data_IF_538018498855
#
_entry.id   IF_538018498855
#
_cell.length_a   1.000
_cell.length_b   1.000
_cell.length_c   1.000
_cell.angle_alpha   90.00
_cell.angle_beta   90.00
_cell.angle_gamma   90.00
#
_symmetry.space_group_name_H-M   'P 1'
#
loop_
_entity.id
_entity.type
_entity.pdbx_description
1 polymer ?
#
# COMPACT_ATOMS: atom_id res chain seq x y z
N UNK A 1 8.75 -8.98 -1.65
CA UNK A 1 7.92 -9.49 -0.52
C UNK A 1 6.39 -8.87 -0.66
N UNK A 2 6.06 -7.63 -0.59
CA UNK A 2 4.92 -6.51 -1.53
C UNK A 2 3.69 -7.36 -2.10
N UNK A 3 4.79 -7.78 -3.40
CA UNK A 3 4.29 -8.70 -4.29
C UNK A 3 3.38 -10.09 -3.79
N UNK A 4 3.76 -10.70 -2.42
CA UNK A 4 3.16 -11.77 -1.93
C UNK A 4 2.20 -11.37 -1.59
N UNK A 5 1.52 -10.08 -0.98
CA UNK A 5 0.16 -10.08 -0.75
C UNK A 5 -0.93 -10.01 -2.18
N UNK A 6 -0.15 -10.03 -3.51
CA UNK A 6 -0.91 -10.26 -4.86
C UNK A 6 -0.57 -11.16 -5.03
N UNK A 7 0.77 -11.94 -4.79
CA UNK A 7 0.83 -13.03 -5.71
C UNK A 7 0.29 -14.94 -5.17
N UNK A 8 -0.54 -14.33 -4.19
CA UNK A 8 -0.90 -15.44 -3.25
C UNK A 8 -2.22 -15.70 -3.93
N UNK A 9 -2.33 -15.27 -5.08
CA UNK A 9 -3.80 -15.24 -6.24
C UNK A 9 -3.18 -16.09 -7.17
N UNK A 10 -1.90 -16.05 -7.49
CA UNK A 10 -2.20 -17.16 -8.66
C UNK A 10 -1.52 -18.16 -8.89
N UNK A 11 -1.38 -18.95 -7.82
CA UNK A 11 -0.78 -20.19 -7.72
C UNK A 11 -1.88 -21.35 -7.38
N UNK A 12 -2.69 -20.92 -6.98
CA UNK A 12 -3.85 -21.94 -6.18
C UNK A 12 -4.82 -22.05 -7.48
N UNK A 13 -5.10 -20.78 -8.07
CA UNK A 13 -6.12 -21.01 -9.13
C UNK A 13 -6.06 -22.38 -10.26
N UNK A 14 -4.98 -22.12 -10.64
CA UNK A 14 -4.51 -22.90 -11.87
C UNK A 14 -4.17 -24.39 -11.79
N UNK A 15 -3.77 -24.55 -10.40
CA UNK A 15 -3.33 -25.90 -9.91
C UNK A 15 -4.59 -26.69 -9.88
N UNK A 16 -5.45 -26.24 -8.89
CA UNK A 16 -6.88 -26.94 -8.59
C UNK A 16 -7.64 -27.38 -10.10
N UNK A 17 -7.88 -26.95 -11.38
CA UNK A 17 -8.32 -26.84 -12.21
C UNK A 17 -7.56 -28.10 -13.43
N UNK A 18 -6.41 -28.11 -12.90
CA UNK A 18 -5.48 -29.00 -14.25
C UNK A 18 -5.83 -30.74 -13.38
N UNK A 19 -6.55 -30.77 -12.48
CA UNK A 19 -6.58 -32.12 -11.71
C UNK A 19 -7.81 -32.80 -11.81
N UNK A 20 -8.91 -31.77 -12.99
CA UNK A 20 -9.64 -33.05 -13.24
C UNK A 20 -10.54 -33.64 -12.71
N UNK A 21 -11.20 -33.32 -11.64
CA UNK A 21 -12.08 -34.20 -10.95
C UNK A 21 -13.33 -32.88 -10.68
N UNK A 22 -14.57 -34.13 -11.17
CA UNK A 22 -16.22 -32.92 -11.71
C UNK A 22 -17.00 -34.01 -10.11
N UNK A 23 -17.32 -33.30 -9.32
CA UNK A 23 -18.28 -32.89 -8.76
C UNK A 23 -19.01 -33.95 -7.54
N UNK A 24 -20.01 -34.05 -6.51
CA UNK A 24 -20.81 -33.24 -5.75
C UNK A 24 -20.94 -33.44 -3.93
N UNK A 25 -20.84 -33.08 -3.41
CA UNK A 25 -21.49 -33.04 -2.01
C UNK A 25 -20.36 -32.50 -1.05
N UNK A 26 -20.82 -31.67 -0.32
CA UNK A 26 -20.55 -31.17 0.73
C UNK A 26 -19.55 -31.95 1.94
N UNK A 27 -17.91 -31.83 1.40
CA UNK A 27 -17.33 -31.78 3.16
C UNK A 27 -17.03 -30.80 3.56
N UNK A 28 -16.86 -30.42 4.56
CA UNK A 28 -16.33 -28.80 5.28
C UNK A 28 -14.79 -29.81 5.63
N UNK A 29 -14.00 -28.77 4.80
CA UNK A 29 -12.73 -28.97 4.93
C UNK A 29 -12.06 -27.95 4.41
N UNK A 30 -11.79 -26.71 5.43
CA UNK A 30 -10.47 -25.59 5.15
C UNK A 30 -11.18 -25.02 3.91
N UNK A 31 -12.39 -24.09 4.02
CA UNK A 31 -12.72 -22.93 2.83
C UNK A 31 -11.04 -21.84 3.59
N UNK A 32 -9.90 -22.24 3.11
CA UNK A 32 -8.41 -21.05 2.36
C UNK A 32 -9.16 -20.17 2.71
N UNK A 33 -9.48 -19.19 3.45
CA UNK A 33 -10.24 -18.22 3.62
C UNK A 33 -10.26 -17.41 2.19
N UNK A 34 -11.06 -17.91 1.41
CA UNK A 34 -10.72 -16.08 0.32
C UNK A 34 -10.67 -14.96 0.85
N UNK A 35 -9.39 -14.91 0.93
CA UNK A 35 -8.97 -13.69 1.51
C UNK A 35 -9.47 -12.18 0.63
N UNK A 36 -10.68 -11.63 1.76
CA UNK A 36 -11.69 -10.92 1.23
C UNK A 36 -10.76 -9.31 0.95
N UNK A 37 -9.21 -9.32 0.39
CA UNK A 37 -8.62 -8.21 0.08
C UNK A 37 -9.73 -7.01 -1.00
N UNK A 38 -10.55 -7.80 -1.48
CA UNK A 38 -11.58 -6.75 -2.60
C UNK A 38 -12.03 -6.03 -1.51
N UNK A 39 -12.32 -5.94 -0.30
CA UNK A 39 -13.49 -5.12 0.56
C UNK A 39 -12.14 -3.80 0.88
N UNK A 40 -11.18 -3.92 0.97
CA UNK A 40 -10.41 -3.09 1.11
C UNK A 40 -10.54 -1.67 -0.12
N UNK A 41 -10.71 -0.45 0.04
CA UNK A 41 -10.35 0.35 -0.90
C UNK A 41 -9.87 1.67 -0.34
N UNK A 42 -9.32 2.39 -1.19
CA UNK A 42 -9.11 3.97 -1.16
C UNK A 42 -9.49 4.79 -0.15
N UNK A 43 -10.77 4.66 0.07
CA UNK A 43 -11.90 5.61 0.56
C UNK A 43 -11.49 5.17 2.19
N UNK A 44 -12.06 3.84 2.40
CA UNK A 44 -11.62 3.28 3.64
C UNK A 44 -10.05 3.49 4.55
N UNK A 45 -9.32 3.77 3.26
CA UNK A 45 -7.70 3.81 3.77
C UNK A 45 -7.94 5.80 4.11
N UNK A 46 -8.45 6.35 3.62
CA UNK A 46 -8.48 7.64 3.83
C UNK A 46 -9.49 7.85 5.13
N UNK A 47 -10.34 7.08 5.72
CA UNK A 47 -11.71 7.38 6.31
C UNK A 47 -10.27 7.02 7.66
N UNK A 48 -9.17 6.09 7.81
CA UNK A 48 -8.33 5.69 8.82
C UNK A 48 -7.47 6.96 8.92
N UNK A 49 -6.92 7.67 7.50
CA UNK A 49 -5.82 8.85 7.61
C UNK A 49 -6.47 9.85 8.46
N UNK A 50 -7.99 9.88 8.19
CA UNK A 50 -8.80 11.26 8.69
C UNK A 50 -8.36 11.51 10.35
N UNK A 51 -9.11 9.80 10.86
CA UNK A 51 -8.80 9.49 12.40
C UNK A 51 -7.81 9.14 12.77
N UNK A 52 -7.03 9.10 12.19
CA UNK A 52 -5.22 9.62 12.68
C UNK A 52 -5.05 10.59 12.98
N UNK A 53 -5.70 11.60 12.30
CA UNK A 53 -5.72 13.12 12.92
C UNK A 53 -4.39 13.94 13.04
N UNK A 54 -3.54 13.33 11.66
CA UNK A 54 -2.00 13.86 12.05
C UNK A 54 -0.87 13.40 12.13
N UNK A 55 -0.96 12.63 13.49
CA UNK A 55 -0.32 11.60 14.31
C UNK A 55 0.61 10.37 13.22
N UNK A 56 1.87 10.70 13.71
CA UNK A 56 3.20 10.15 13.25
C UNK A 56 3.29 8.65 13.38
N UNK A 57 2.88 8.53 14.86
CA UNK A 57 2.84 7.49 16.14
C UNK A 57 1.66 6.97 15.95
N UNK A 58 0.96 5.80 15.77
CA UNK A 58 0.22 5.12 16.45
C UNK A 58 -0.20 3.78 16.95
N UNK A 59 -0.73 3.84 18.17
CA UNK A 59 -0.72 2.43 19.26
C UNK A 59 -1.05 1.22 18.34
N UNK A 60 -0.65 0.39 18.51
CA UNK A 60 -1.23 -0.77 17.80
C UNK A 60 -3.12 -1.42 17.87
N UNK A 61 -2.99 -1.37 19.32
CA UNK A 61 -4.62 -1.56 19.62
C UNK A 61 -5.56 -0.93 19.25
N UNK A 62 -4.99 0.82 19.68
CA UNK A 62 -5.58 1.46 18.69
C UNK A 62 -5.92 1.62 17.30
N UNK A 63 -4.99 1.14 16.24
CA UNK A 63 -5.36 1.15 14.90
C UNK A 63 -6.33 -0.33 14.80
N UNK A 64 -5.87 -1.17 15.84
CA UNK A 64 -6.86 -2.47 15.56
C UNK A 64 -8.52 -1.86 15.70
N UNK A 65 -8.85 -1.17 16.39
CA UNK A 65 -10.25 -0.84 16.92
C UNK A 65 -10.48 -0.09 15.78
N UNK A 66 -10.24 0.46 15.40
CA UNK A 66 -10.07 1.33 14.06
C UNK A 66 -10.39 0.81 12.82
N UNK A 67 -9.75 -0.30 12.53
CA UNK A 67 -9.93 -1.12 11.49
C UNK A 67 -11.01 -1.98 11.61
N UNK A 68 -11.26 -2.85 12.69
CA UNK A 68 -12.57 -3.08 13.46
C UNK A 68 -13.90 -2.80 13.06
N UNK A 69 -13.86 -1.19 13.34
CA UNK A 69 -15.45 0.23 12.78
C UNK A 69 -15.10 -0.23 11.89
N UNK A 70 -14.07 -0.26 10.58
CA UNK A 70 -14.46 0.05 9.32
C UNK A 70 -14.72 -1.14 8.72
N UNK A 71 -14.71 -2.52 9.75
CA UNK A 71 -15.33 -3.84 9.37
C UNK A 71 -14.21 -4.37 8.19
N UNK A 72 -13.36 -4.03 8.06
CA UNK A 72 -11.99 -4.42 7.43
C UNK A 72 -11.60 -5.40 7.64
N UNK A 73 -11.41 -6.71 7.15
CA UNK A 73 -10.80 -8.39 7.37
C UNK A 73 -9.77 -7.97 8.30
N UNK A 74 -9.64 -8.69 9.65
CA UNK A 74 -9.01 -8.70 10.27
C UNK A 74 -7.50 -9.21 9.78
N UNK A 75 -7.36 -10.28 8.91
CA UNK A 75 -6.51 -10.89 8.38
C UNK A 75 -5.52 -10.26 7.42
N UNK A 76 -6.23 -9.13 6.98
CA UNK A 76 -5.53 -7.86 6.07
C UNK A 76 -4.63 -7.31 7.32
N UNK A 77 -5.51 -6.73 8.00
CA UNK A 77 -4.55 -6.33 9.29
C UNK A 77 -3.46 -6.90 9.81
N UNK A 78 -3.75 -8.37 10.17
CA UNK A 78 -1.90 -9.00 10.43
C UNK A 78 -1.00 -9.50 9.32
N UNK A 79 -1.24 -9.14 8.31
CA UNK A 79 -0.94 -9.44 6.81
C UNK A 79 0.09 -8.26 7.08
N UNK A 80 -0.61 -6.87 7.05
CA UNK A 80 0.20 -5.39 7.10
C UNK A 80 0.99 -5.76 8.36
N UNK A 81 0.39 -5.74 9.56
CA UNK A 81 1.28 -5.96 10.72
C UNK A 81 3.01 -6.61 10.65
N UNK A 82 2.40 -7.83 10.14
CA UNK A 82 3.93 -8.88 10.06
C UNK A 82 4.43 -8.35 9.05
N UNK A 83 4.50 -7.90 7.88
CA UNK A 83 5.28 -7.67 6.70
C UNK A 83 6.08 -6.15 7.52
N UNK A 84 5.07 -5.41 8.05
CA UNK A 84 5.89 -4.34 8.06
C UNK A 84 6.75 -4.39 9.81
N UNK A 85 6.72 -5.78 10.06
CA UNK A 85 7.17 -5.49 11.75
C UNK A 85 7.08 -5.07 12.67
N UNK A 86 5.54 -4.40 12.43
CA UNK A 86 5.03 -3.83 13.29
C UNK A 86 4.91 -4.32 15.17
N UNK A 87 4.97 -3.70 16.20
CA UNK A 87 4.52 -3.76 17.67
C UNK A 87 3.68 -2.97 18.35
N UNK A 88 4.10 -2.66 19.39
CA UNK A 88 3.11 -1.38 20.22
C UNK A 88 3.15 -0.26 19.48
N UNK A 89 3.80 0.27 18.99
CA UNK A 89 3.64 1.72 18.18
C UNK A 89 4.41 1.67 16.78
N UNK A 90 3.16 2.11 15.82
CA UNK A 90 3.47 2.18 14.46
C UNK A 90 3.38 3.40 13.97
N UNK A 91 4.40 3.44 12.72
CA UNK A 91 4.92 4.62 12.10
C UNK A 91 3.88 4.54 11.18
N UNK A 92 2.40 5.47 11.30
CA UNK A 92 1.34 5.46 10.52
C UNK A 92 1.55 5.65 9.14
N UNK A 93 2.61 6.04 8.52
CA UNK A 93 3.31 6.20 7.22
C UNK A 93 3.34 4.76 6.53
N UNK A 94 4.28 4.37 7.52
CA UNK A 94 5.11 2.86 6.95
C UNK A 94 3.43 1.59 6.57
N UNK A 95 2.63 1.79 7.48
CA UNK A 95 1.69 0.97 7.98
C UNK A 95 0.67 1.13 6.59
N UNK A 96 0.45 2.92 6.41
CA UNK A 96 -0.27 3.35 5.54
C UNK A 96 -0.04 3.22 3.72
N UNK A 97 1.83 2.84 3.81
CA UNK A 97 2.40 2.21 2.18
C UNK A 97 2.23 0.94 1.90
N UNK A 98 2.18 -0.23 3.13
CA UNK A 98 1.83 -1.10 3.44
C UNK A 98 0.38 -1.66 3.19
N UNK A 99 -0.52 -1.12 3.58
CA UNK A 99 -1.93 -0.54 3.75
C UNK A 99 -2.16 -0.69 2.06
N UNK A 100 -2.16 0.12 1.34
CA UNK A 100 -2.08 0.53 -0.05
C UNK A 100 -1.71 -0.28 -0.72
N UNK A 101 -0.57 -1.24 -0.73
CA UNK A 101 -0.09 -1.84 -1.24
C UNK A 101 -0.75 -3.14 -2.13
N UNK A 102 -1.49 -3.45 -0.73
CA UNK A 102 -2.73 -4.41 -0.94
C UNK A 102 -3.64 -3.86 -1.76
N UNK A 103 -3.86 -3.04 -2.33
CA UNK A 103 -4.49 -2.38 -3.28
C UNK A 103 -3.92 -1.87 -4.77
N UNK A 104 -2.53 -2.02 -4.72
CA UNK A 104 -1.80 -1.49 -5.88
C UNK A 104 -0.66 -2.85 -6.13
N UNK A 105 -1.44 -3.17 -7.32
CA UNK A 105 0.08 -4.30 -8.04
C UNK A 105 1.34 -4.16 -8.00
N UNK A 106 2.04 -2.66 -8.01
CA UNK A 106 3.09 -2.16 -8.54
C UNK A 106 3.57 -1.01 -7.64
N UNK A 107 4.95 -0.36 -7.29
CA UNK A 107 5.08 0.30 -6.15
C UNK A 107 4.94 1.76 -6.79
N UNK A 108 4.65 1.98 -8.48
CA UNK A 108 4.15 3.31 -8.75
C UNK A 108 2.38 3.35 -8.73
N UNK A 109 2.26 2.02 -8.63
CA UNK A 109 0.65 2.37 -8.07
C UNK A 109 0.35 2.50 -6.34
N UNK A 110 1.50 1.58 -5.68
CA UNK A 110 1.21 1.98 -4.07
C UNK A 110 1.59 3.25 -3.50
N UNK A 111 2.33 3.94 -4.50
CA UNK A 111 2.52 5.42 -4.16
C UNK A 111 1.28 6.53 -4.83
N UNK A 112 0.74 6.33 -5.87
CA UNK A 112 -0.27 7.04 -6.03
C UNK A 112 -1.16 6.84 -5.09
N UNK A 113 -1.87 5.54 -4.72
CA UNK A 113 -3.00 5.25 -3.78
C UNK A 113 -2.41 6.28 -2.25
N UNK A 114 -1.52 5.90 -2.19
CA UNK A 114 -1.06 6.56 -0.67
C UNK A 114 -0.72 8.16 -0.74
N UNK A 115 -0.69 8.63 -1.93
CA UNK A 115 -0.48 10.45 -1.94
C UNK A 115 -1.90 10.90 -2.29
N UNK A 116 -2.26 9.81 -3.04
CA UNK A 116 -4.18 10.34 -3.04
C UNK A 116 -4.79 10.20 -1.26
N UNK A 117 -4.59 9.25 -0.58
CA UNK A 117 -4.74 8.85 0.62
C UNK A 117 -4.34 9.89 1.42
N UNK A 118 -2.96 10.84 1.42
CA UNK A 118 -3.02 11.72 1.96
C UNK A 118 -2.97 13.11 1.31
N UNK A 119 -3.34 13.70 0.66
CA UNK A 119 -3.52 14.23 -0.69
C UNK A 119 -5.01 15.43 0.28
N UNK A 120 -5.02 16.24 1.27
CA UNK A 120 -6.47 16.76 1.95
C UNK A 120 -7.10 17.36 0.64
N UNK A 121 -8.34 16.95 0.57
CA UNK A 121 -9.21 17.24 -0.25
C UNK A 121 -9.75 19.17 -0.17
N UNK A 122 -8.97 19.74 0.07
CA UNK A 122 -9.24 21.40 -0.16
C UNK A 122 -9.12 22.75 -1.06
N UNK A 123 -9.11 21.93 -2.08
CA UNK A 123 -9.05 22.29 -3.06
C UNK A 123 -9.18 22.20 -4.96
N UNK A 124 -9.83 21.30 -4.68
CA UNK A 124 -9.71 20.16 -6.35
C UNK A 124 -9.05 19.65 -7.40
N UNK A 125 -7.43 20.11 -6.67
CA UNK A 125 -6.57 20.13 -7.74
C UNK A 125 -6.02 19.08 -7.93
N UNK A 126 -4.98 18.07 -8.34
CA UNK A 126 -4.52 16.80 -8.55
C UNK A 126 -4.11 16.68 -6.72
N UNK A 127 -3.82 15.04 -6.54
CA UNK A 127 -3.50 14.82 -5.34
C UNK A 127 -1.77 15.50 -5.04
N UNK A 128 -1.42 16.38 -3.90
CA UNK A 128 -0.13 16.42 -4.13
C UNK A 128 0.33 16.46 -2.13
N UNK A 129 1.58 15.51 -2.27
CA UNK A 129 2.04 16.09 -1.04
C UNK A 129 3.35 16.12 -1.09
N UNK A 130 4.12 16.58 0.11
CA UNK A 130 5.32 17.19 0.59
C UNK A 130 6.13 16.13 -0.22
N UNK A 131 7.18 16.43 -1.41
CA UNK A 131 8.50 15.63 -1.28
C UNK A 131 9.05 14.57 -0.80
N UNK A 132 9.58 15.54 0.05
CA UNK A 132 10.05 14.64 1.72
C UNK A 132 9.29 13.21 2.06
N UNK A 133 8.13 13.50 2.20
CA UNK A 133 6.69 12.45 2.46
C UNK A 133 7.21 11.36 1.40
N UNK A 134 6.98 11.52 -0.06
CA UNK A 134 7.62 10.84 -1.12
C UNK A 134 8.82 10.17 -1.09
N UNK A 135 9.43 10.75 -0.82
CA UNK A 135 10.86 10.22 -0.43
C UNK A 135 10.77 9.27 0.52
N UNK A 136 10.20 9.14 1.68
CA UNK A 136 10.35 8.21 2.74
C UNK A 136 9.47 7.38 2.34
N UNK A 137 8.12 7.29 1.79
CA UNK A 137 7.16 5.90 1.39
C UNK A 137 8.17 5.55 -0.15
N UNK A 138 8.42 6.10 -0.65
CA UNK A 138 9.36 4.70 -2.03
C UNK A 138 10.63 4.31 -1.25
N UNK A 139 10.99 5.07 -0.68
CA UNK A 139 12.34 4.16 -0.03
C UNK A 139 12.17 3.22 1.14
N UNK A 140 10.72 3.56 1.48
CA UNK A 140 10.23 2.54 2.28
C UNK A 140 9.50 1.29 1.85
N UNK A 141 9.16 1.21 0.95
CA UNK A 141 8.51 0.43 0.07
C UNK A 141 9.39 -0.16 -0.86
N UNK A 142 10.38 0.26 -1.65
CA UNK A 142 11.41 -0.02 -2.41
C UNK A 142 12.37 -1.33 -1.17
N UNK A 143 12.10 -0.63 -0.23
CA UNK A 143 13.30 -2.22 1.19
C UNK A 143 12.22 -2.64 1.41
N UNK A 144 10.95 -2.75 1.34
CA UNK A 144 10.00 -3.65 1.81
C UNK A 144 9.85 -4.54 0.61
N UNK A 145 10.17 -4.29 -0.40
CA UNK A 145 9.64 -5.17 -1.97
C UNK A 145 10.60 -5.80 -2.14
N UNK A 146 12.14 -5.57 -1.83
CA UNK A 146 13.98 -5.77 -1.93
C UNK A 146 14.14 -6.49 -3.55
N UNK A 147 13.17 -5.52 -4.08
CA UNK A 147 13.62 -6.26 -5.80
C UNK A 147 14.05 -5.04 -5.95
N UNK A 148 14.22 -3.34 -5.52
CA UNK A 148 15.03 -2.48 -6.13
C UNK A 148 15.86 -1.96 -5.41
N UNK A 149 16.77 -2.01 -6.49
CA UNK A 149 18.15 -1.68 -5.44
C UNK A 149 17.95 -0.23 -5.15
N UNK A 150 18.93 -0.19 -3.76
CA UNK A 150 19.22 1.53 -2.93
C UNK A 150 19.75 2.54 -4.21
N UNK A 151 20.54 1.91 -4.90
CA UNK A 151 21.28 2.95 -6.11
C UNK A 151 20.17 3.46 -7.29
N UNK A 152 18.75 2.19 -7.86
CA UNK A 152 17.67 3.02 -8.42
C UNK A 152 17.46 4.19 -7.79
N UNK A 153 16.48 3.63 -6.18
CA UNK A 153 16.12 4.51 -5.51
C UNK A 153 16.68 5.68 -5.33
N UNK A 154 17.81 5.99 -4.85
CA UNK A 154 18.52 7.19 -4.73
C UNK A 154 18.47 8.18 -5.81
N UNK A 155 18.92 7.40 -7.12
CA UNK A 155 18.91 7.88 -8.47
C UNK A 155 18.10 8.73 -9.07
N UNK A 156 16.62 7.52 -8.90
CA UNK A 156 15.28 8.18 -9.04
C UNK A 156 14.73 9.12 -8.11
N UNK A 157 15.38 9.02 -7.11
CA UNK A 157 14.51 10.33 -5.88
C UNK A 157 15.37 11.87 -6.41
N UNK A 158 16.87 11.55 -6.81
CA UNK A 158 17.69 12.78 -7.48
C UNK A 158 17.18 13.27 -8.73
N UNK A 159 16.41 12.60 -9.40
CA UNK A 159 16.44 12.90 -10.74
C UNK A 159 14.74 13.79 -10.74
N UNK A 160 13.83 13.37 -9.72
CA UNK A 160 12.57 13.72 -9.42
C UNK A 160 13.01 15.03 -8.81
N UNK A 161 13.72 15.40 -7.63
CA UNK A 161 14.22 16.59 -7.03
C UNK A 161 14.79 17.51 -8.18
N UNK A 162 15.74 17.11 -8.88
CA UNK A 162 16.32 18.05 -9.16
C UNK A 162 15.61 18.71 -10.81
N UNK A 163 14.66 17.77 -11.75
CA UNK A 163 13.95 17.89 -12.80
C UNK A 163 12.42 18.14 -12.91
N UNK A 164 11.85 17.75 -11.26
CA UNK A 164 10.60 18.21 -11.29
C UNK A 164 10.12 18.98 -10.11
N UNK A 165 10.79 18.79 -9.01
CA UNK A 165 10.37 19.34 -8.16
C UNK A 165 10.82 20.74 -8.10
N UNK A 166 9.44 21.95 -7.62
CA UNK A 166 9.48 23.34 -8.04
C UNK A 166 10.23 23.60 -5.91
N UNK A 167 10.38 24.84 -6.37
CA UNK A 167 10.53 25.89 -4.84
C UNK A 167 9.46 25.77 -4.05
N UNK A 168 8.16 25.01 -4.24
CA UNK A 168 7.42 24.92 -3.08
C UNK A 168 7.61 23.46 -1.97
N UNK A 169 8.39 22.20 -2.95
CA UNK A 169 8.91 20.94 -2.47
C UNK A 169 7.49 19.90 -2.86
N UNK A 170 7.21 20.57 -3.60
CA UNK A 170 5.35 19.44 -3.56
C UNK A 170 5.87 18.87 -4.74
N UNK A 171 5.40 17.36 -4.43
CA UNK A 171 5.22 16.54 -5.91
C UNK A 171 3.43 16.28 -6.40
N UNK A 172 3.06 15.88 -6.99
CA UNK A 172 1.92 15.48 -7.40
C UNK A 172 2.05 14.01 -8.33
N UNK A 173 0.73 13.50 -8.49
CA UNK A 173 0.67 11.90 -8.99
C UNK A 173 1.12 11.96 -10.22
N UNK A 174 0.63 12.76 -11.17
CA UNK A 174 1.14 13.27 -12.06
C UNK A 174 2.69 13.48 -12.95
N UNK A 175 3.38 13.71 -11.84
CA UNK A 175 5.05 14.20 -11.74
C UNK A 175 5.50 12.93 -12.26
N UNK A 176 5.50 11.40 -11.14
CA UNK A 176 5.41 10.60 -11.55
C UNK A 176 5.15 9.05 -12.17
N UNK A 177 3.35 9.75 -12.80
CA UNK A 177 2.78 8.54 -13.29
C UNK A 177 2.42 9.21 -14.81
N UNK A 178 2.52 10.44 -15.37
CA UNK A 178 3.06 10.36 -16.94
C UNK A 178 4.47 10.64 -17.52
N UNK A 179 5.12 10.74 -16.37
CA UNK A 179 6.73 11.10 -16.88
C UNK A 179 7.55 10.07 -17.16
N UNK A 180 7.72 9.39 -18.43
CA UNK A 180 8.19 8.31 -18.69
C UNK A 180 9.97 8.18 -17.94
N UNK A 181 10.03 9.08 -18.07
CA UNK A 181 11.51 8.78 -17.50
C UNK A 181 11.42 8.46 -15.46
N UNK A 182 10.52 9.27 -15.23
CA UNK A 182 10.70 8.41 -13.40
C UNK A 182 9.95 7.28 -14.14
N UNK A 183 11.19 6.00 -13.57
CA UNK A 183 10.42 4.66 -13.35
C UNK A 183 10.89 3.93 -11.79
N UNK A 184 9.94 3.93 -11.14
CA UNK A 184 9.55 3.61 -9.72
C UNK A 184 9.23 1.88 -9.50
N UNK A 185 10.02 1.11 -10.84
CA UNK A 185 10.17 0.08 -10.75
C UNK A 185 11.49 -0.48 -11.00
#
# INVERSE_FOLDING_TARGET
MLLLLSDSFSCSYFEAVCRGESSPVRQQSEQVSLCNWAELTPELLKTLHSQVAGRLIIRADELAQMWKVLKIPTDLFNSVMNVGHFTEEIEWLKFLALASSALGVTIARTLKIVCEVLSCDHDGGPPRIPFSTFQFLYTYIAEVDGEISTSHVSRMLSYIEQEIIGPDGIITVNDFTQNPRVRLE
#
